data_IF_352931076416
#
_entry.id   IF_352931076416
#
_cell.length_a   1.000
_cell.length_b   1.000
_cell.length_c   1.000
_cell.angle_alpha   90.00
_cell.angle_beta   90.00
_cell.angle_gamma   90.00
#
_symmetry.space_group_name_H-M   'P 1'
#
loop_
_entity.id
_entity.type
_entity.pdbx_description
1 polymer ?
#
# COMPACT_ATOMS: atom_id res chain seq x y z
N UNK A 1 14.29 3.84 -29.94
CA UNK A 1 15.47 3.89 -29.51
C UNK A 1 16.22 2.61 -28.88
N UNK A 2 17.07 1.28 -28.45
CA UNK A 2 16.83 0.38 -27.62
C UNK A 2 17.65 0.93 -26.41
N UNK A 3 17.24 0.97 -25.27
CA UNK A 3 17.89 1.07 -23.83
C UNK A 3 19.67 0.45 -24.04
N UNK A 4 20.41 1.62 -23.90
CA UNK A 4 21.88 1.66 -24.88
C UNK A 4 22.70 0.27 -23.77
N UNK A 5 23.11 -0.61 -24.50
CA UNK A 5 23.88 -1.77 -23.88
C UNK A 5 25.61 -0.92 -23.79
N UNK A 6 25.79 -1.60 -22.79
CA UNK A 6 27.55 -1.11 -22.66
C UNK A 6 28.24 -1.46 -23.56
N UNK A 7 27.95 -2.84 -24.35
CA UNK A 7 28.36 -3.05 -25.20
C UNK A 7 28.44 -2.53 -27.04
N UNK A 8 29.40 -1.70 -26.87
CA UNK A 8 29.02 -0.93 -28.81
C UNK A 8 28.91 -2.40 -30.17
N UNK A 9 29.03 -3.52 -29.67
CA UNK A 9 28.98 -4.55 -30.71
C UNK A 9 26.69 -4.70 -31.00
N UNK A 10 26.61 -4.46 -29.60
CA UNK A 10 25.23 -4.73 -29.97
C UNK A 10 24.11 -3.39 -30.38
N UNK A 11 24.72 -2.69 -30.30
CA UNK A 11 24.13 -1.11 -30.61
C UNK A 11 24.81 -0.92 -31.96
N UNK A 12 25.27 -0.92 -32.57
CA UNK A 12 25.81 -0.53 -34.16
C UNK A 12 25.51 -2.14 -34.99
N UNK A 13 25.98 -3.51 -34.33
CA UNK A 13 26.14 -4.44 -34.74
C UNK A 13 24.49 -5.62 -35.61
N UNK A 14 25.06 -6.82 -36.24
CA UNK A 14 23.79 -7.60 -36.92
C UNK A 14 22.86 -7.44 -35.99
N UNK A 15 23.48 -7.91 -34.75
CA UNK A 15 22.51 -8.50 -33.34
C UNK A 15 22.00 -7.61 -32.50
N UNK A 16 21.72 -5.97 -33.17
CA UNK A 16 20.47 -4.99 -32.82
C UNK A 16 19.27 -5.34 -32.55
N UNK A 17 18.80 -5.78 -33.85
CA UNK A 17 17.28 -5.91 -34.37
C UNK A 17 16.93 -7.21 -32.95
N UNK A 18 17.60 -8.32 -33.03
CA UNK A 18 17.48 -9.15 -32.15
C UNK A 18 17.32 -8.87 -30.75
N UNK A 19 18.26 -8.10 -30.20
CA UNK A 19 18.38 -7.43 -28.89
C UNK A 19 17.13 -6.52 -28.72
N UNK A 20 17.31 -5.92 -29.77
CA UNK A 20 15.48 -4.77 -29.65
C UNK A 20 14.80 -5.35 -28.76
N UNK A 21 14.85 -6.80 -30.12
CA UNK A 21 12.98 -7.35 -29.60
C UNK A 21 13.03 -7.87 -28.16
N UNK A 22 14.30 -8.80 -27.75
CA UNK A 22 14.38 -8.97 -26.65
C UNK A 22 14.25 -7.91 -25.62
N UNK A 23 14.70 -6.87 -25.59
CA UNK A 23 14.38 -5.99 -24.88
C UNK A 23 13.06 -5.45 -24.35
N UNK A 24 12.13 -5.58 -25.83
CA UNK A 24 10.99 -4.95 -25.91
C UNK A 24 10.29 -6.18 -25.04
N UNK A 25 10.71 -7.17 -25.11
CA UNK A 25 10.11 -8.77 -24.72
C UNK A 25 10.25 -8.35 -23.26
N UNK A 26 11.21 -8.62 -22.47
CA UNK A 26 11.77 -8.22 -21.36
C UNK A 26 10.82 -7.30 -20.60
N UNK A 27 11.12 -5.64 -21.47
CA UNK A 27 10.05 -4.72 -20.55
C UNK A 27 8.42 -4.66 -20.42
N UNK A 28 7.76 -5.58 -21.31
CA UNK A 28 6.22 -6.47 -21.17
C UNK A 28 6.30 -7.26 -20.41
N UNK A 29 7.07 -8.20 -19.95
CA UNK A 29 6.98 -9.10 -19.13
C UNK A 29 7.43 -8.23 -17.54
N UNK A 30 8.04 -7.74 -17.46
CA UNK A 30 8.90 -6.95 -16.33
C UNK A 30 7.16 -6.25 -15.60
N UNK A 31 6.38 -5.48 -16.88
CA UNK A 31 5.36 -4.93 -16.69
C UNK A 31 4.19 -5.44 -16.18
N UNK A 32 4.56 -6.72 -16.57
CA UNK A 32 3.27 -7.12 -16.48
C UNK A 32 3.37 -8.16 -15.08
N UNK A 33 4.82 -8.45 -14.63
CA UNK A 33 4.59 -9.01 -13.22
C UNK A 33 4.83 -7.74 -12.12
N UNK A 34 5.27 -6.78 -12.61
CA UNK A 34 4.99 -5.33 -11.79
C UNK A 34 3.49 -5.61 -11.31
N UNK A 35 2.69 -5.02 -12.34
CA UNK A 35 1.31 -4.73 -12.15
C UNK A 35 0.69 -5.93 -11.65
N UNK A 36 1.15 -7.15 -11.43
CA UNK A 36 0.48 -8.17 -10.90
C UNK A 36 0.75 -8.81 -9.66
N UNK A 37 2.06 -8.56 -8.92
CA UNK A 37 2.11 -8.27 -7.81
C UNK A 37 1.58 -6.72 -7.32
N UNK A 38 1.15 -5.53 -7.66
CA UNK A 38 0.76 -4.61 -7.18
C UNK A 38 -0.53 -4.89 -6.92
N UNK A 39 -1.64 -5.53 -7.87
CA UNK A 39 -2.99 -5.79 -7.63
C UNK A 39 -3.36 -7.11 -6.94
N UNK A 40 -2.36 -7.96 -7.12
CA UNK A 40 -2.54 -8.94 -5.99
C UNK A 40 -2.20 -8.66 -4.25
N UNK A 41 -1.07 -7.96 -4.14
CA UNK A 41 -0.79 -6.87 -2.65
C UNK A 41 -2.42 -6.32 -2.20
N UNK A 42 -2.32 -5.19 -3.36
CA UNK A 42 -3.98 -4.24 -3.16
C UNK A 42 -4.73 -5.07 -3.21
N UNK A 43 -5.30 -6.56 -3.47
CA UNK A 43 -6.20 -6.93 -3.52
C UNK A 43 -6.77 -7.51 -2.07
N UNK A 44 -5.49 -8.38 -1.99
CA UNK A 44 -5.29 -8.66 0.04
C UNK A 44 -5.89 -8.13 0.36
N UNK A 45 -5.26 -7.00 0.74
CA UNK A 45 -5.79 -5.59 1.44
C UNK A 45 -6.95 -5.21 1.42
N UNK A 46 -7.84 -5.20 0.07
CA UNK A 46 -9.26 -5.11 -0.09
C UNK A 46 -9.71 -6.26 0.75
N UNK A 47 -9.82 -7.48 0.25
CA UNK A 47 -10.28 -8.59 0.42
C UNK A 47 -10.27 -8.39 2.30
N UNK A 48 -9.43 -8.46 3.10
CA UNK A 48 -9.20 -7.83 4.09
C UNK A 48 -10.08 -7.04 5.47
N UNK A 49 -9.95 -5.54 4.08
CA UNK A 49 -11.19 -4.70 4.58
C UNK A 49 -12.46 -4.85 4.61
N UNK A 50 -12.78 -5.65 3.37
CA UNK A 50 -14.19 -6.39 3.21
C UNK A 50 -14.81 -6.98 4.10
N UNK A 51 -13.85 -7.79 5.01
CA UNK A 51 -14.40 -8.77 5.93
C UNK A 51 -14.40 -8.08 7.38
N UNK A 52 -13.48 -7.07 7.07
CA UNK A 52 -13.84 -5.98 8.24
C UNK A 52 -15.40 -5.33 7.93
N UNK A 53 -15.35 -5.21 7.33
CA UNK A 53 -16.94 -4.54 7.31
C UNK A 53 -18.04 -5.53 7.28
N UNK A 54 -17.94 -7.35 6.89
CA UNK A 54 -18.87 -7.92 7.07
C UNK A 54 -19.12 -8.23 8.37
N UNK A 55 -18.37 -8.10 9.30
CA UNK A 55 -18.31 -8.38 10.47
C UNK A 55 -18.44 -7.62 11.02
N UNK A 56 -18.26 -6.67 11.39
CA UNK A 56 -19.12 -5.21 11.90
C UNK A 56 -20.74 -5.32 11.11
N UNK A 57 -21.00 -5.41 10.12
CA UNK A 57 -22.56 -5.76 9.83
C UNK A 57 -23.24 -6.76 11.00
N UNK A 58 -22.42 -8.19 10.80
CA UNK A 58 -22.72 -9.25 11.42
C UNK A 58 -22.93 -9.06 13.02
N UNK A 59 -21.76 -8.26 14.14
CA UNK A 59 -22.10 -7.99 14.99
C UNK A 59 -23.25 -7.17 15.40
N UNK A 60 -23.45 -6.07 14.51
CA UNK A 60 -24.73 -5.01 15.00
C UNK A 60 -26.19 -5.84 15.00
N UNK A 61 -26.38 -6.45 13.70
CA UNK A 61 -27.33 -7.61 13.09
C UNK A 61 -27.43 -8.72 14.58
N UNK A 62 -26.48 -9.34 15.21
CA UNK A 62 -26.43 -10.54 16.04
C UNK A 62 -26.83 -9.98 17.60
N UNK A 63 -26.01 -8.87 17.74
CA UNK A 63 -26.67 -8.32 18.93
C UNK A 63 -27.98 -7.69 19.17
N UNK A 64 -28.77 -7.41 18.16
CA UNK A 64 -29.62 -6.95 17.90
C UNK A 64 -30.88 -8.13 18.52
N UNK A 65 -30.61 -9.25 17.93
CA UNK A 65 -31.07 -10.12 17.40
C UNK A 65 -31.16 -11.15 18.59
N UNK A 66 -30.25 -10.80 19.70
CA UNK A 66 -29.66 -11.86 21.16
C UNK A 66 -29.14 -13.17 20.15
N UNK A 67 -28.68 -13.29 19.28
CA UNK A 67 -28.19 -14.55 18.91
C UNK A 67 -26.66 -15.10 18.86
N UNK A 68 -26.79 -15.92 20.34
CA UNK A 68 -25.31 -15.90 21.02
C UNK A 68 -24.81 -16.55 20.46
N UNK A 69 -24.99 -18.05 20.03
CA UNK A 69 -24.53 -19.10 19.10
C UNK A 69 -23.31 -18.05 18.11
N UNK A 70 -23.88 -17.04 17.39
CA UNK A 70 -23.59 -16.61 16.32
C UNK A 70 -22.73 -15.68 16.33
N UNK A 71 -22.54 -14.60 17.44
CA UNK A 71 -21.78 -13.89 18.42
C UNK A 71 -20.03 -14.83 19.01
N UNK A 72 -20.20 -15.74 19.31
CA UNK A 72 -18.94 -17.08 19.33
C UNK A 72 -18.83 -16.66 17.75
N UNK A 73 -19.37 -16.77 16.76
CA UNK A 73 -18.73 -17.38 15.43
C UNK A 73 -18.42 -15.89 14.97
N UNK A 74 -18.52 -14.73 15.30
CA UNK A 74 -17.93 -13.30 15.02
C UNK A 74 -16.80 -13.39 15.81
N UNK A 75 -16.65 -13.31 17.02
CA UNK A 75 -15.40 -13.61 18.11
C UNK A 75 -14.32 -14.47 17.08
N UNK A 76 -14.76 -15.62 17.03
CA UNK A 76 -14.05 -16.34 15.66
C UNK A 76 -12.79 -15.71 14.68
N UNK A 77 -14.22 -15.29 14.07
CA UNK A 77 -14.03 -14.68 12.77
C UNK A 77 -13.21 -13.86 12.82
N UNK A 78 -13.45 -12.38 13.63
CA UNK A 78 -12.94 -11.86 14.11
C UNK A 78 -10.98 -12.06 14.16
N UNK A 79 -10.69 -12.95 14.92
CA UNK A 79 -9.56 -13.15 15.22
C UNK A 79 -8.97 -14.28 14.41
N UNK A 80 -9.70 -14.30 13.20
CA UNK A 80 -9.35 -15.48 11.89
C UNK A 80 -8.66 -13.82 10.75
N UNK A 81 -9.73 -12.85 10.90
CA UNK A 81 -9.45 -11.86 10.02
C UNK A 81 -7.97 -11.04 10.89
N UNK A 82 -7.91 -11.19 11.92
CA UNK A 82 -6.26 -10.76 12.11
C UNK A 82 -5.22 -11.41 11.73
N UNK A 83 -5.55 -12.72 12.03
CA UNK A 83 -4.98 -13.67 11.66
C UNK A 83 -3.93 -13.54 10.29
N UNK A 84 -5.41 -13.32 9.39
CA UNK A 84 -5.26 -13.54 7.88
C UNK A 84 -4.18 -11.92 7.65
N UNK A 85 -4.15 -11.11 8.32
CA UNK A 85 -3.64 -9.80 8.12
C UNK A 85 -2.39 -9.75 8.50
N UNK A 86 -1.99 -10.27 9.65
CA UNK A 86 -0.45 -10.83 10.05
C UNK A 86 0.09 -11.89 8.80
N UNK A 87 -0.46 -13.04 8.29
CA UNK A 87 0.06 -13.86 7.58
C UNK A 87 0.39 -12.99 5.82
N UNK A 88 -0.67 -11.95 5.62
CA UNK A 88 -0.47 -11.11 4.54
C UNK A 88 0.65 -10.45 4.67
N UNK A 89 0.64 -9.45 5.77
CA UNK A 89 1.84 -8.52 6.48
C UNK A 89 3.23 -10.11 5.90
N UNK A 90 3.36 -11.22 6.63
CA UNK A 90 4.66 -11.50 7.13
C UNK A 90 5.37 -12.04 5.18
N UNK A 91 4.41 -12.16 4.67
CA UNK A 91 4.16 -12.59 3.07
C UNK A 91 4.57 -11.51 2.58
N UNK A 92 4.14 -10.52 2.50
CA UNK A 92 4.37 -9.47 1.37
C UNK A 92 5.43 -8.34 2.14
N UNK A 93 5.50 -8.47 3.47
CA UNK A 93 6.49 -7.02 4.27
C UNK A 93 8.09 -6.87 3.18
N UNK A 94 8.44 -8.11 3.15
CA UNK A 94 10.06 -7.84 1.66
C UNK A 94 9.60 -6.73 0.84
N UNK A 95 8.72 -7.51 0.14
CA UNK A 95 7.84 -6.62 -1.25
C UNK A 95 7.64 -5.56 -0.76
N UNK A 96 6.65 -5.20 0.27
CA UNK A 96 6.43 -3.98 0.47
C UNK A 96 7.79 -2.69 0.48
N UNK A 97 8.48 -3.63 1.14
CA UNK A 97 9.92 -2.59 1.56
C UNK A 97 10.40 -2.14 0.46
N UNK A 98 10.56 -3.23 -0.44
CA UNK A 98 11.66 -3.01 -1.88
C UNK A 98 10.78 -1.93 -2.81
N UNK A 99 9.11 -2.15 -2.66
CA UNK A 99 8.16 -1.37 -3.76
C UNK A 99 8.62 -0.15 -3.00
N UNK A 100 8.44 0.39 -1.48
CA UNK A 100 8.66 1.80 -1.00
C UNK A 100 10.26 2.13 -1.48
N UNK A 101 11.07 1.73 -0.85
CA UNK A 101 12.43 1.91 -0.84
C UNK A 101 12.62 2.57 -2.69
N UNK A 102 12.57 1.12 -3.68
CA UNK A 102 12.51 1.78 -4.72
C UNK A 102 11.41 2.87 -4.93
N UNK A 103 9.96 2.87 -4.79
CA UNK A 103 9.30 4.78 -5.22
C UNK A 103 9.77 5.90 -4.74
N UNK A 104 10.55 6.01 -3.54
CA UNK A 104 11.17 6.79 -3.05
C UNK A 104 12.38 7.33 -4.14
N UNK A 105 13.28 6.07 -4.87
CA UNK A 105 14.26 6.81 -4.97
C UNK A 105 13.92 7.65 -6.43
N UNK A 106 12.72 6.75 -6.91
CA UNK A 106 12.11 7.22 -8.65
C UNK A 106 11.68 8.35 -8.43
N UNK A 107 10.92 8.45 -7.56
CA UNK A 107 10.25 10.33 -7.06
C UNK A 107 11.14 11.47 -6.77
N UNK A 108 12.70 10.73 -5.90
CA UNK A 108 13.64 11.53 -6.46
C UNK A 108 14.44 11.65 -7.61
N UNK A 109 15.08 10.49 -8.20
CA UNK A 109 15.50 10.63 -9.43
C UNK A 109 14.04 11.90 -10.30
N UNK A 110 13.63 11.72 -10.56
CA UNK A 110 12.09 11.91 -11.51
C UNK A 110 12.66 13.37 -11.00
N UNK A 111 11.99 13.91 -10.00
CA UNK A 111 12.29 15.21 -9.30
C UNK A 111 13.17 16.06 -9.53
N UNK A 112 14.67 14.88 -9.43
CA UNK A 112 15.93 15.96 -10.64
C UNK A 112 15.46 16.14 -12.22
N UNK A 113 15.17 15.06 -11.94
CA UNK A 113 14.86 15.12 -13.74
C UNK A 113 14.11 16.05 -14.65
N UNK A 114 13.37 16.90 -13.90
CA UNK A 114 12.32 18.06 -13.34
C UNK A 114 13.12 19.30 -13.96
N UNK A 115 14.29 19.17 -12.98
CA UNK A 115 15.51 20.67 -12.70
C UNK A 115 15.87 20.61 -14.79
N UNK A 116 16.40 19.50 -15.17
CA UNK A 116 17.13 19.28 -16.13
C UNK A 116 16.52 19.93 -17.42
N UNK A 117 14.96 19.74 -17.80
CA UNK A 117 14.74 19.42 -19.13
C UNK A 117 13.52 20.94 -18.65
N UNK A 118 13.77 21.47 -20.33
CA UNK A 118 13.10 22.26 -20.40
C UNK A 118 11.59 21.87 -20.47
N UNK A 119 10.53 22.72 -19.91
CA UNK A 119 8.73 22.52 -19.41
C UNK A 119 8.08 22.49 -20.96
N UNK A 120 8.86 23.01 -22.01
CA UNK A 120 8.17 22.55 -23.73
C UNK A 120 8.05 21.43 -24.54
N UNK A 121 9.04 20.34 -23.52
CA UNK A 121 9.45 19.08 -24.61
C UNK A 121 8.44 18.17 -24.50
N UNK A 122 8.08 17.70 -24.73
CA UNK A 122 7.39 16.48 -25.10
C UNK A 122 7.85 15.15 -24.07
N UNK A 123 9.45 15.25 -23.77
CA UNK A 123 10.10 14.60 -22.43
C UNK A 123 9.42 15.17 -21.23
N UNK A 124 9.39 16.40 -20.92
CA UNK A 124 8.77 16.86 -19.76
C UNK A 124 6.83 16.04 -19.60
N UNK A 125 6.44 15.88 -20.47
CA UNK A 125 4.91 15.28 -20.26
C UNK A 125 5.36 14.28 -20.00
N UNK A 126 5.75 13.27 -20.76
CA UNK A 126 6.17 11.97 -20.75
C UNK A 126 6.53 11.67 -19.09
N UNK A 127 7.64 12.35 -18.22
CA UNK A 127 8.10 12.77 -17.42
C UNK A 127 6.81 12.91 -16.05
N UNK A 128 6.24 13.79 -16.36
CA UNK A 128 5.42 14.32 -15.23
C UNK A 128 3.84 12.94 -15.39
N UNK A 129 3.63 12.20 -16.63
CA UNK A 129 2.97 11.03 -16.38
C UNK A 129 3.35 10.02 -15.42
N UNK A 130 4.53 10.09 -15.79
CA UNK A 130 5.65 9.05 -14.92
C UNK A 130 5.33 8.77 -13.72
N UNK A 131 5.89 10.49 -13.29
CA UNK A 131 5.95 11.14 -11.68
C UNK A 131 4.56 10.93 -11.24
N UNK A 132 3.33 11.34 -12.00
CA UNK A 132 2.31 11.11 -10.65
C UNK A 132 1.86 9.61 -11.03
N UNK A 133 1.96 8.99 -12.30
CA UNK A 133 2.12 7.78 -11.45
C UNK A 133 2.23 6.89 -10.30
N UNK A 134 3.42 7.25 -10.69
CA UNK A 134 4.41 6.27 -9.47
C UNK A 134 3.88 7.18 -8.07
N UNK A 135 3.33 8.38 -8.00
CA UNK A 135 2.63 9.04 -6.36
C UNK A 135 1.14 8.12 -6.41
N UNK A 136 0.51 8.08 -7.52
CA UNK A 136 -1.08 7.50 -7.32
C UNK A 136 -0.46 5.85 -7.23
N UNK A 137 0.26 5.28 -7.72
CA UNK A 137 0.36 4.04 -6.97
C UNK A 137 0.84 4.12 -5.37
N UNK A 138 1.68 4.45 -5.38
CA UNK A 138 2.13 4.68 -3.43
C UNK A 138 1.20 5.26 -3.01
N UNK A 139 0.35 6.24 -3.02
CA UNK A 139 -0.95 6.68 -2.41
C UNK A 139 -1.65 5.39 -2.43
N UNK A 140 -2.48 4.53 -3.87
CA UNK A 140 -2.75 3.23 -3.32
C UNK A 140 -2.60 2.64 -2.34
N UNK A 141 -1.53 1.88 -2.19
CA UNK A 141 -0.98 1.21 -0.71
C UNK A 141 -1.06 1.81 0.54
N UNK A 142 -0.58 3.29 0.85
CA UNK A 142 -1.47 3.92 1.98
C UNK A 142 -2.62 3.95 2.20
N UNK A 143 -3.98 4.19 0.91
CA UNK A 143 -4.93 4.25 0.86
C UNK A 143 -5.64 2.73 2.03
N UNK A 144 -5.50 1.51 0.96
CA UNK A 144 -5.92 0.54 1.64
C UNK A 144 -5.08 -0.13 2.92
N UNK A 145 -4.14 0.38 3.23
CA UNK A 145 -3.79 0.10 4.23
C UNK A 145 -4.50 1.13 5.66
N UNK A 146 -4.45 2.10 4.82
CA UNK A 146 -5.55 2.95 6.24
C UNK A 146 -7.04 2.48 6.39
N UNK A 147 -7.48 2.40 4.82
CA UNK A 147 -9.03 1.72 5.35
C UNK A 147 -8.97 0.33 6.16
N UNK A 148 -8.19 -0.65 5.86
CA UNK A 148 -7.67 -1.50 7.02
C UNK A 148 -7.65 -0.91 8.41
N UNK A 149 -6.83 0.25 8.99
CA UNK A 149 -6.92 0.69 9.93
C UNK A 149 -8.12 1.18 10.51
N UNK A 150 -8.25 1.94 9.84
CA UNK A 150 -10.34 2.53 10.30
C UNK A 150 -10.72 1.45 10.28
N UNK A 151 -11.28 0.39 9.26
CA UNK A 151 -12.33 -0.24 9.73
C UNK A 151 -12.22 -0.98 10.58
N UNK A 152 -10.75 -1.94 11.25
CA UNK A 152 -10.82 -2.19 12.44
C UNK A 152 -10.79 -1.43 14.04
N UNK A 153 -11.04 -0.28 13.64
CA UNK A 153 -11.65 0.77 14.91
C UNK A 153 -13.14 0.58 14.84
N UNK A 154 -13.43 0.12 13.54
CA UNK A 154 -15.47 0.87 13.82
C UNK A 154 -15.56 -0.65 13.79
N UNK A 155 -14.82 -1.48 13.84
CA UNK A 155 -15.84 -2.77 14.59
C UNK A 155 -15.69 -2.67 16.01
N UNK A 156 -15.20 -2.02 16.74
CA UNK A 156 -14.76 -1.70 17.91
C UNK A 156 -15.88 -0.75 18.76
N UNK A 157 -16.11 0.33 17.73
CA UNK A 157 -17.03 1.42 17.75
C UNK A 157 -18.75 0.43 17.80
N UNK A 158 -18.77 -0.26 17.02
CA UNK A 158 -19.94 -1.11 16.65
C UNK A 158 -20.18 -1.88 17.19
N UNK A 159 -19.15 -2.68 18.06
CA UNK A 159 -19.69 -3.42 19.38
C UNK A 159 -20.08 -2.49 20.41
N UNK A 160 -19.72 -1.13 20.78
CA UNK A 160 -19.82 -0.20 21.71
C UNK A 160 -21.12 0.35 21.96
N UNK A 161 -21.80 0.63 20.63
CA UNK A 161 -22.73 0.74 20.38
C UNK A 161 -23.85 -0.03 20.06
N UNK A 162 -23.78 -1.33 19.84
CA UNK A 162 -24.59 -1.93 20.21
C UNK A 162 -25.23 -2.24 21.75
N UNK A 163 -26.61 -2.74 21.77
CA UNK A 163 -27.21 -3.02 22.94
C UNK A 163 -26.56 -4.44 23.48
N UNK A 164 -25.29 -4.75 23.57
CA UNK A 164 -24.35 -5.60 23.85
C UNK A 164 -24.65 -6.22 25.53
N UNK A 165 -25.34 -5.01 26.60
CA UNK A 165 -25.29 -4.89 27.70
C UNK A 165 -27.24 -5.76 28.40
N UNK A 166 -27.68 -5.86 27.12
CA UNK A 166 -29.32 -6.66 27.16
C UNK A 166 -28.53 -8.24 26.57
N UNK A 167 -27.55 -8.62 26.65
CA UNK A 167 -27.15 -9.89 26.38
C UNK A 167 -27.44 -11.09 27.72
N UNK A 168 -28.13 -12.03 27.26
CA UNK A 168 -28.31 -13.00 28.98
C UNK A 168 -26.91 -13.79 29.68
N UNK A 169 -26.21 -14.30 28.14
CA UNK A 169 -24.95 -14.79 28.24
C UNK A 169 -23.80 -14.19 28.57
N UNK A 170 -23.48 -14.41 29.93
CA UNK A 170 -21.99 -13.31 30.37
C UNK A 170 -20.74 -14.09 30.06
N UNK A 171 -20.45 -15.36 28.99
CA UNK A 171 -19.71 -16.17 28.28
C UNK A 171 -19.78 -14.89 27.31
N UNK A 172 -21.03 -14.14 26.16
CA UNK A 172 -20.81 -13.68 25.04
C UNK A 172 -20.75 -12.27 25.58
N UNK A 173 -21.00 -12.11 26.76
CA UNK A 173 -20.50 -10.41 26.87
C UNK A 173 -19.19 -10.46 27.11
N UNK A 174 -18.39 -11.41 27.60
CA UNK A 174 -16.90 -11.10 27.70
C UNK A 174 -16.35 -11.70 26.09
N UNK A 175 -16.80 -12.15 25.09
CA UNK A 175 -16.58 -12.05 24.05
C UNK A 175 -16.70 -10.74 23.26
N UNK A 176 -17.87 -10.12 23.47
CA UNK A 176 -17.28 -8.98 22.45
C UNK A 176 -16.66 -7.69 23.37
N UNK A 177 -16.26 -8.08 24.50
CA UNK A 177 -15.48 -7.20 26.16
C UNK A 177 -14.07 -7.47 25.28
N UNK A 178 -13.78 -8.54 24.81
CA UNK A 178 -12.77 -8.78 23.95
C UNK A 178 -11.99 -8.41 22.67
N UNK A 179 -13.46 -8.36 21.75
CA UNK A 179 -13.51 -7.64 20.71
C UNK A 179 -12.61 -6.07 20.86
N UNK A 180 -14.10 -5.30 21.43
CA UNK A 180 -13.65 -4.37 22.10
C UNK A 180 -12.39 -3.84 22.71
N UNK A 181 -11.88 -4.68 23.63
CA UNK A 181 -10.69 -4.34 23.99
C UNK A 181 -9.39 -4.75 23.11
N UNK A 182 -9.55 -5.64 22.17
CA UNK A 182 -8.61 -6.16 21.05
C UNK A 182 -8.53 -4.87 20.37
N UNK A 183 -9.93 -4.55 19.78
CA UNK A 183 -9.60 -2.91 18.63
C UNK A 183 -9.10 -1.78 18.93
N UNK A 184 -9.12 -1.77 20.11
CA UNK A 184 -7.92 -0.05 21.15
C UNK A 184 -6.54 -0.72 20.33
N UNK A 185 -6.32 -1.68 20.08
CA UNK A 185 -4.92 -1.69 19.27
C UNK A 185 -5.48 -2.14 17.67
N UNK A 186 -5.02 -0.86 16.85
CA UNK A 186 -5.85 -1.03 15.96
C UNK A 186 -5.22 -2.28 14.52
N UNK A 187 -5.79 -2.48 13.83
CA UNK A 187 -4.54 -3.95 12.68
C UNK A 187 -4.46 -3.32 11.45
N UNK A 188 -3.07 -3.10 11.95
CA UNK A 188 -2.11 -2.25 10.69
C UNK A 188 -1.24 -3.27 10.02
N UNK A 189 -1.30 -2.55 8.52
CA UNK A 189 -0.17 -3.24 7.77
C UNK A 189 0.95 -2.62 8.25
N UNK A 190 2.21 -3.45 8.77
CA UNK A 190 3.15 -2.00 8.59
C UNK A 190 4.81 -3.24 7.71
N UNK A 191 5.52 -2.68 7.06
CA UNK A 191 6.59 -2.47 6.61
C UNK A 191 7.73 -3.07 7.41
N UNK A 192 8.26 -4.05 7.89
CA UNK A 192 9.67 -4.54 8.63
C UNK A 192 9.29 -3.95 9.89
N UNK A 193 8.23 -3.67 10.23
CA UNK A 193 8.44 -2.85 11.91
C UNK A 193 8.98 -1.01 11.71
N UNK A 194 9.25 -0.77 10.47
CA UNK A 194 9.90 0.50 10.53
C UNK A 194 8.54 1.45 9.74
N UNK A 195 7.57 1.27 9.40
CA UNK A 195 7.02 1.94 8.81
C UNK A 195 5.30 1.18 8.78
N UNK A 196 4.17 1.92 9.23
CA UNK A 196 2.90 1.35 8.63
C UNK A 196 2.11 2.18 7.71
N UNK A 197 1.50 1.26 6.74
CA UNK A 197 1.06 1.76 5.46
C UNK A 197 -0.44 2.15 5.99
N UNK A 198 0.11 3.80 6.20
CA UNK A 198 -1.22 4.92 6.37
C UNK A 198 -0.91 6.09 5.28
N UNK A 199 -1.82 6.61 5.43
CA UNK A 199 -1.51 8.14 5.02
C UNK A 199 -0.84 8.98 5.81
N UNK A 200 -0.56 8.75 6.67
CA UNK A 200 0.29 9.56 7.64
C UNK A 200 1.88 9.64 7.19
N UNK A 201 1.95 8.20 6.87
CA UNK A 201 3.54 7.65 6.09
C UNK A 201 3.47 8.52 4.80
N UNK A 202 2.53 8.47 3.95
CA UNK A 202 2.64 8.68 2.34
C UNK A 202 2.94 10.49 2.97
N UNK A 203 2.26 11.23 3.50
CA UNK A 203 2.30 12.22 4.02
C UNK A 203 4.50 12.55 4.00
N UNK A 204 4.51 12.20 5.00
CA UNK A 204 5.73 11.95 5.57
C UNK A 204 6.49 11.61 4.54
N UNK A 205 6.80 10.90 3.10
CA UNK A 205 7.40 10.15 2.51
C UNK A 205 7.55 11.08 1.35
N UNK A 206 6.42 12.03 1.55
CA UNK A 206 6.22 13.64 -0.17
C UNK A 206 6.51 14.48 0.58
N UNK A 207 6.86 15.13 2.21
CA UNK A 207 7.73 15.79 2.69
C UNK A 207 9.02 15.66 2.90
N UNK A 208 9.90 14.09 2.50
CA UNK A 208 10.99 14.14 2.46
C UNK A 208 10.97 14.00 1.10
N UNK A 209 10.82 13.69 0.15
CA UNK A 209 11.52 13.81 -1.15
C UNK A 209 11.46 15.46 -1.20
N UNK A 210 10.43 16.10 -1.15
CA UNK A 210 10.33 17.27 -1.80
C UNK A 210 11.67 18.08 -0.59
N UNK A 211 11.81 17.85 0.70
CA UNK A 211 12.98 18.51 1.19
C UNK A 211 14.34 17.84 0.61
N UNK A 212 14.42 16.88 -0.02
CA UNK A 212 15.79 16.40 -0.96
C UNK A 212 15.64 17.25 -2.09
N UNK A 213 14.01 17.02 -2.94
CA UNK A 213 14.32 18.39 -3.78
C UNK A 213 14.46 19.90 -3.78
N UNK A 214 14.29 20.28 -2.92
CA UNK A 214 14.59 21.77 -2.24
C UNK A 214 16.20 21.75 -2.22
N UNK A 215 16.79 20.93 -1.74
CA UNK A 215 18.27 20.80 -0.98
C UNK A 215 18.54 20.80 -2.54
N UNK A 216 18.27 19.83 -3.26
CA UNK A 216 19.55 19.40 -4.50
C UNK A 216 19.17 21.02 -5.56
N UNK A 217 17.68 21.49 -5.56
CA UNK A 217 17.50 22.50 -6.24
C UNK A 217 18.43 23.99 -5.51
N UNK A 218 19.09 24.00 -4.60
CA UNK A 218 20.01 24.94 -3.74
C UNK A 218 21.20 24.95 -4.18
N UNK A 219 21.64 23.17 -4.01
CA UNK A 219 22.97 23.33 -4.55
C UNK A 219 23.02 23.29 -5.85
N UNK A 220 22.70 22.87 -6.96
CA UNK A 220 22.67 23.03 -8.22
C UNK A 220 22.92 24.61 -8.47
N UNK A 221 22.08 25.52 -8.28
CA UNK A 221 21.58 26.99 -8.55
C UNK A 221 23.35 27.83 -7.56
N UNK A 222 23.84 26.95 -6.55
CA UNK A 222 24.94 27.13 -5.71
C UNK A 222 26.33 27.06 -6.70
N UNK A 223 25.93 26.05 -7.58
CA UNK A 223 26.88 25.70 -8.65
C UNK A 223 27.03 26.35 -9.90
N UNK A 224 25.63 26.62 -9.79
CA UNK A 224 26.12 27.73 -11.64
C UNK A 224 26.26 29.48 -11.06
N UNK A 225 26.36 29.47 -9.94
CA UNK A 225 26.59 30.83 -9.62
C UNK A 225 28.37 30.94 -9.36
#
# INVERSE_FOLDING_TARGET
KPLPFPFPYFNDGPLHYPMFIFQCISIVISGWINGGMDVTITGFMLIVGVQFDILKYQIDYFIGQQQEEKLKKCYIYHTRIFELTKQIQRVFSIGLLAQFASSIVCICNTGFHFMLITWKSVQFINLMFYFTAMLVQLWMYCWFGNEIILKSIQVGDACYNSKWYELDSKLIKNYVFLIMERCKRPIAISVYGLATLSLTSYVSILNWSYSYYALLRRLYAKTTD
#
